data_IF_762327796624
#
_entry.id   IF_762327796624
#
_cell.length_a   1.000
_cell.length_b   1.000
_cell.length_c   1.000
_cell.angle_alpha   90.00
_cell.angle_beta   90.00
_cell.angle_gamma   90.00
#
_symmetry.space_group_name_H-M   'P 1'
#
loop_
_entity.id
_entity.type
_entity.pdbx_description
1 polymer ?
#
# COMPACT_ATOMS: atom_id res chain seq x y z
N UNK A 1 -0.45 -29.46 -24.54
CA UNK A 1 -1.27 -30.36 -23.46
C UNK A 1 -2.83 -28.56 -23.52
N UNK A 2 -4.06 -29.08 -23.57
CA UNK A 2 -4.86 -28.79 -23.32
C UNK A 2 -4.28 -27.53 -22.20
N UNK A 3 -4.79 -26.11 -21.80
CA UNK A 3 -4.96 -25.64 -20.72
C UNK A 3 -6.06 -25.79 -19.94
N UNK A 4 -5.74 -26.30 -18.69
CA UNK A 4 -7.04 -26.85 -17.99
C UNK A 4 -7.33 -25.42 -17.23
N UNK A 5 -8.55 -24.97 -17.45
CA UNK A 5 -8.69 -23.52 -16.78
C UNK A 5 -9.32 -23.80 -15.33
N UNK A 6 -8.97 -23.15 -14.79
CA UNK A 6 -9.56 -23.38 -12.91
C UNK A 6 -11.19 -22.18 -13.17
N UNK A 7 -12.28 -23.15 -13.05
CA UNK A 7 -13.59 -22.61 -13.35
C UNK A 7 -13.67 -21.28 -12.27
N UNK A 8 -12.52 -21.36 -11.20
CA UNK A 8 -12.60 -20.16 -9.85
C UNK A 8 -12.60 -18.89 -10.87
N UNK A 9 -11.53 -19.16 -11.94
CA UNK A 9 -10.94 -17.81 -12.15
C UNK A 9 -11.54 -16.97 -12.68
N UNK A 10 -12.45 -17.75 -14.12
CA UNK A 10 -13.35 -16.90 -15.03
C UNK A 10 -14.62 -16.22 -14.53
N UNK A 11 -14.60 -15.80 -13.33
CA UNK A 11 -15.85 -14.91 -12.80
C UNK A 11 -15.71 -13.48 -13.06
N UNK A 12 -16.93 -13.20 -13.18
CA UNK A 12 -17.76 -11.60 -13.46
C UNK A 12 -16.88 -10.42 -12.17
N UNK A 13 -16.66 -9.82 -12.18
CA UNK A 13 -16.29 -8.69 -11.50
C UNK A 13 -17.45 -7.75 -11.30
N UNK A 14 -18.08 -7.51 -9.80
CA UNK A 14 -19.22 -7.05 -9.22
C UNK A 14 -18.92 -6.25 -8.29
N UNK A 15 -17.72 -5.60 -8.00
CA UNK A 15 -17.59 -4.59 -6.85
C UNK A 15 -15.93 -3.83 -7.53
N UNK A 16 -15.75 -3.00 -7.03
CA UNK A 16 -14.57 -1.83 -6.76
C UNK A 16 -14.17 -1.21 -5.60
N UNK A 17 -13.31 -1.72 -4.82
CA UNK A 17 -12.89 -1.06 -3.55
C UNK A 17 -11.23 -0.96 -3.30
N UNK A 18 -10.89 -0.58 -2.52
CA UNK A 18 -9.47 0.02 -2.23
C UNK A 18 -8.55 0.72 -3.20
N UNK A 19 -9.03 2.11 -3.74
CA UNK A 19 -7.99 2.66 -4.14
C UNK A 19 -7.20 3.14 -3.41
N UNK A 20 -6.03 3.22 -3.88
CA UNK A 20 -5.00 3.65 -3.28
C UNK A 20 -4.14 4.39 -4.17
N UNK A 21 -2.92 5.23 -4.30
CA UNK A 21 -1.91 5.97 -4.85
C UNK A 21 -0.83 5.97 -4.20
N UNK A 22 0.19 6.38 -4.89
CA UNK A 22 1.81 6.98 -4.11
C UNK A 22 2.42 7.27 -5.25
N UNK A 23 3.16 8.32 -5.04
CA UNK A 23 4.44 8.76 -5.20
C UNK A 23 5.31 8.12 -5.97
N UNK A 24 5.67 8.44 -8.03
CA UNK A 24 6.91 7.79 -8.47
C UNK A 24 7.37 8.55 -8.19
N UNK A 25 8.99 8.37 -7.32
CA UNK A 25 9.56 9.24 -6.70
C UNK A 25 11.40 9.27 -7.85
N UNK A 26 11.32 7.64 -8.41
CA UNK A 26 12.33 7.56 -9.44
C UNK A 26 11.66 6.49 -10.23
N UNK A 27 11.92 6.57 -11.64
CA UNK A 27 11.65 5.86 -12.62
C UNK A 27 12.69 6.06 -13.83
N UNK A 28 13.67 5.44 -14.06
CA UNK A 28 15.08 5.82 -15.04
C UNK A 28 15.81 4.49 -15.20
N UNK A 29 16.55 4.60 -15.71
CA UNK A 29 17.59 3.93 -16.35
C UNK A 29 18.12 2.86 -14.97
N UNK A 30 18.08 3.22 -13.77
CA UNK A 30 18.91 3.54 -12.38
C UNK A 30 17.53 2.36 -11.90
N UNK A 31 16.65 2.70 -11.43
CA UNK A 31 15.53 2.10 -10.27
C UNK A 31 14.31 2.92 -11.09
N UNK A 32 13.21 1.81 -10.71
CA UNK A 32 12.09 2.35 -9.96
C UNK A 32 12.14 2.30 -8.52
N UNK A 33 11.63 3.68 -8.08
CA UNK A 33 10.80 3.89 -6.86
C UNK A 33 9.87 4.12 -6.25
N UNK A 34 9.19 3.97 -6.09
CA UNK A 34 7.52 4.33 -5.62
C UNK A 34 7.53 4.61 -3.57
N UNK A 35 6.83 5.65 -3.14
CA UNK A 35 6.65 5.89 -2.09
C UNK A 35 5.50 4.89 -1.22
N UNK A 36 5.31 5.24 -0.15
CA UNK A 36 4.22 4.16 0.85
C UNK A 36 2.78 4.91 0.13
N UNK A 37 2.33 3.66 -0.31
CA UNK A 37 0.66 3.63 -0.84
C UNK A 37 -0.56 4.41 0.30
N UNK A 38 -1.16 5.18 -0.09
CA UNK A 38 -2.05 5.87 0.93
C UNK A 38 -3.54 5.81 0.03
N UNK A 39 -4.21 5.62 1.01
CA UNK A 39 -5.62 5.71 0.46
C UNK A 39 -6.47 7.07 -0.51
N UNK A 40 -6.70 6.93 -1.41
CA UNK A 40 -7.10 8.14 -2.08
C UNK A 40 -8.58 8.28 -2.25
N UNK A 41 -9.46 7.42 -2.37
CA UNK A 41 -11.19 7.93 -1.58
C UNK A 41 -12.03 6.88 -1.78
N UNK A 42 -12.77 6.65 -1.02
CA UNK A 42 -14.51 5.78 -1.86
C UNK A 42 -14.38 5.67 -3.12
N UNK A 43 -14.36 5.06 -4.05
CA UNK A 43 -14.76 4.43 -5.77
C UNK A 43 -16.18 4.16 -5.10
N UNK A 44 -16.63 4.82 -6.84
CA UNK A 44 -17.99 4.26 -7.09
C UNK A 44 -17.30 2.90 -8.60
N UNK A 45 -17.16 3.95 -8.98
CA UNK A 45 -16.15 2.89 -10.52
C UNK A 45 -15.21 3.22 -10.95
N UNK A 46 -14.32 1.89 -11.48
CA UNK A 46 -13.17 2.01 -12.75
C UNK A 46 -13.58 2.09 -13.98
N UNK A 47 -13.29 2.39 -14.96
CA UNK A 47 -13.31 2.32 -16.51
C UNK A 47 -11.56 1.98 -16.78
N UNK A 48 -11.43 0.97 -17.90
CA UNK A 48 -9.91 0.90 -17.91
C UNK A 48 -10.38 0.78 -19.81
N UNK A 49 -9.60 1.77 -20.25
CA UNK A 49 -9.81 1.91 -21.95
C UNK A 49 -8.22 2.09 -22.56
N UNK A 50 -7.39 0.73 -22.50
CA UNK A 50 -6.54 1.22 -23.31
C UNK A 50 -6.53 1.06 -24.57
N UNK A 51 -5.44 1.77 -25.26
CA UNK A 51 -4.89 2.74 -26.74
C UNK A 51 -4.32 2.16 -27.28
N UNK A 52 -4.99 1.33 -27.96
CA UNK A 52 -4.16 0.26 -29.36
C UNK A 52 -4.64 1.61 -30.67
N UNK A 53 -3.16 1.21 -31.35
CA UNK A 53 -3.01 1.70 -32.60
C UNK A 53 -3.01 0.65 -33.63
N UNK A 54 -3.75 0.47 -34.72
CA UNK A 54 -3.25 -0.46 -35.80
C UNK A 54 -2.55 0.26 -36.95
N UNK A 55 -1.87 -0.32 -37.39
CA UNK A 55 -1.32 0.12 -39.12
C UNK A 55 -1.35 -1.03 -40.06
N UNK A 56 -2.23 -0.84 -41.08
CA UNK A 56 -1.78 -1.92 -41.84
C UNK A 56 -1.47 -1.66 -43.24
N UNK A 57 0.01 -2.60 -43.44
CA UNK A 57 0.51 -2.29 -44.53
C UNK A 57 -0.11 -3.13 -45.61
N UNK A 58 -0.51 -2.53 -46.96
CA UNK A 58 -0.57 -3.41 -47.92
C UNK A 58 0.52 -3.56 -49.34
N UNK A 59 0.66 -4.99 -49.97
CA UNK A 59 1.28 -5.25 -50.49
C UNK A 59 0.52 -6.28 -51.75
N UNK A 60 0.77 -6.33 -53.16
CA UNK A 60 0.08 -6.76 -54.06
C UNK A 60 -1.06 -6.53 -53.98
N UNK A 61 -1.81 -5.32 -54.05
CA UNK A 61 -3.46 -4.96 -53.72
C UNK A 61 -4.05 -5.33 -52.47
N UNK A 62 -4.01 -6.38 -51.47
CA UNK A 62 -4.73 -6.82 -50.55
C UNK A 62 -3.13 -6.57 -49.05
N UNK A 63 -4.22 -6.82 -47.74
CA UNK A 63 -3.46 -6.61 -46.78
C UNK A 63 -2.44 -7.32 -46.24
N UNK A 64 -0.98 -6.76 -46.23
CA UNK A 64 0.19 -8.01 -46.51
C UNK A 64 0.26 -7.81 -44.50
N UNK A 65 0.57 -6.81 -43.70
CA UNK A 65 1.08 -7.16 -42.32
C UNK A 65 0.07 -6.26 -41.66
N UNK A 66 -0.74 -6.17 -40.69
CA UNK A 66 -0.88 -5.42 -39.22
C UNK A 66 -0.06 -5.46 -38.21
N UNK A 67 0.31 -4.09 -38.10
CA UNK A 67 1.50 -3.53 -37.29
C UNK A 67 0.49 -2.84 -36.30
N UNK A 68 0.98 -3.59 -34.77
CA UNK A 68 0.32 -3.04 -33.72
C UNK A 68 1.27 -2.62 -32.52
N UNK A 69 0.87 -0.84 -32.32
CA UNK A 69 1.41 -0.53 -31.19
C UNK A 69 0.60 -0.08 -29.56
N UNK A 70 0.97 -0.64 -28.26
CA UNK A 70 -0.30 -0.14 -27.84
C UNK A 70 0.63 0.79 -27.09
N UNK A 71 -0.26 1.98 -27.03
CA UNK A 71 -0.08 3.27 -26.34
C UNK A 71 -0.40 3.42 -24.90
N UNK A 72 -1.02 4.63 -24.47
CA UNK A 72 -1.63 5.18 -22.88
C UNK A 72 -2.26 3.72 -22.79
N UNK A 73 -3.19 3.68 -21.09
CA UNK A 73 -4.10 3.60 -20.80
C UNK A 73 -4.92 4.36 -20.29
N UNK A 74 -6.15 4.67 -20.31
CA UNK A 74 -6.84 5.81 -19.68
C UNK A 74 -8.04 5.13 -18.69
N UNK A 75 -7.89 5.35 -17.41
CA UNK A 75 -8.78 5.20 -16.61
C UNK A 75 -9.51 6.11 -15.73
N UNK A 76 -10.94 5.55 -16.23
CA UNK A 76 -11.79 7.00 -15.51
C UNK A 76 -12.38 6.80 -14.46
N UNK A 77 -12.53 7.38 -13.22
CA UNK A 77 -12.71 6.94 -11.99
C UNK A 77 -13.52 7.69 -11.39
N UNK A 78 -14.77 7.28 -10.96
CA UNK A 78 -15.66 7.86 -10.48
C UNK A 78 -15.33 7.65 -8.06
N UNK A 79 -15.40 8.96 -7.70
CA UNK A 79 -15.19 8.78 -6.16
C UNK A 79 -15.86 9.77 -6.13
N UNK A 80 -15.90 9.20 -4.18
CA UNK A 80 -17.28 10.46 -3.60
C UNK A 80 -16.73 11.56 -3.44
N UNK A 81 -15.75 11.97 -3.26
CA UNK A 81 -15.03 12.82 -3.22
C UNK A 81 -13.16 13.02 -3.17
N UNK A 82 -12.31 13.69 -3.13
CA UNK A 82 -11.52 14.05 -2.53
C UNK A 82 -10.75 14.41 -1.45
N UNK A 83 -10.54 14.43 -0.66
CA UNK A 83 -9.66 15.16 0.63
C UNK A 83 -8.80 16.74 -0.61
N UNK A 84 -9.02 17.40 0.31
CA UNK A 84 -8.09 18.35 -0.32
C UNK A 84 -6.56 18.39 -0.46
N UNK A 85 -5.91 17.50 0.75
CA UNK A 85 -4.37 17.20 0.61
C UNK A 85 -4.06 15.65 -0.42
N UNK A 86 -4.88 15.11 -0.58
CA UNK A 86 -5.09 14.19 -1.74
C UNK A 86 -5.32 14.72 -3.21
N UNK A 87 -6.26 15.58 -3.17
CA UNK A 87 -6.39 16.30 -4.14
C UNK A 87 -4.66 17.43 -4.75
N UNK A 88 -4.48 17.93 -4.02
CA UNK A 88 -3.27 18.57 -3.68
C UNK A 88 -2.15 18.12 -4.32
N UNK A 89 -1.84 16.79 -3.90
CA UNK A 89 -1.06 16.00 -3.95
C UNK A 89 -0.85 15.10 -5.66
N UNK A 90 -2.06 14.80 -5.98
CA UNK A 90 -2.20 14.09 -7.75
C UNK A 90 -2.09 14.96 -8.09
N UNK A 91 -2.21 16.21 -8.46
CA UNK A 91 -2.32 17.27 -9.36
C UNK A 91 -1.02 18.06 -9.31
N UNK A 92 -0.04 18.00 -8.10
CA UNK A 92 1.06 18.65 -7.80
C UNK A 92 1.06 20.00 -7.74
N UNK A 93 -0.21 20.08 -7.00
CA UNK A 93 -0.80 21.67 -6.15
C UNK A 93 -0.11 21.98 -4.50
N UNK A 94 0.27 23.21 -4.58
CA UNK A 94 0.66 23.81 -3.45
C UNK A 94 -0.62 23.55 -2.09
N UNK A 95 -0.25 22.97 -0.96
CA UNK A 95 -1.01 22.67 -0.33
C UNK A 95 -0.76 23.40 1.55
N UNK A 96 -1.30 24.29 2.00
CA UNK A 96 -0.93 24.81 3.56
C UNK A 96 -1.51 23.86 4.21
N UNK A 97 -0.55 23.00 4.72
CA UNK A 97 -1.32 22.76 6.25
C UNK A 97 -2.00 23.71 7.58
N UNK A 98 -0.94 24.72 7.79
CA UNK A 98 -1.51 25.69 9.27
C UNK A 98 -2.59 26.30 8.42
N UNK A 99 -2.68 26.32 6.87
CA UNK A 99 -4.37 27.33 6.80
C UNK A 99 -5.15 26.48 6.49
N UNK A 100 -5.22 25.11 6.08
CA UNK A 100 -6.06 24.57 5.12
C UNK A 100 -6.07 24.42 3.87
N UNK A 101 -5.55 25.72 3.20
CA UNK A 101 -5.59 25.93 1.66
C UNK A 101 -4.66 25.13 0.88
N UNK A 102 -4.92 25.15 -0.43
CA UNK A 102 -4.85 24.62 -1.72
C UNK A 102 -4.68 25.80 -2.73
N UNK A 103 -3.41 25.97 -3.19
CA UNK A 103 -3.10 27.11 -4.32
C UNK A 103 -2.95 26.44 -5.51
N UNK A 104 -3.63 27.18 -6.70
CA UNK A 104 -3.09 26.64 -8.06
C UNK A 104 -1.93 27.21 -8.64
N UNK A 105 -0.89 26.97 -8.45
CA UNK A 105 0.03 27.57 -8.87
C UNK A 105 0.81 27.04 -10.39
N UNK A 106 -0.26 26.36 -11.04
CA UNK A 106 0.31 25.96 -12.10
C UNK A 106 0.87 24.80 -12.53
N UNK A 107 1.85 24.00 -10.94
CA UNK A 107 2.64 23.17 -11.52
C UNK A 107 2.45 21.83 -12.24
N UNK A 108 3.37 21.05 -12.34
CA UNK A 108 2.85 19.63 -13.29
C UNK A 108 2.59 18.54 -12.25
N UNK A 109 1.50 18.07 -12.52
CA UNK A 109 1.31 17.02 -11.80
C UNK A 109 2.60 15.85 -12.25
N UNK A 110 2.95 15.50 -10.99
CA UNK A 110 3.81 14.09 -10.11
C UNK A 110 2.77 12.87 -11.17
N UNK A 111 4.47 12.44 -11.23
CA UNK A 111 4.10 10.90 -11.64
C UNK A 111 3.49 10.08 -10.47
N UNK A 112 2.44 8.86 -10.50
CA UNK A 112 1.91 8.54 -9.47
C UNK A 112 1.87 6.36 -9.96
N UNK A 113 1.89 5.84 -8.90
CA UNK A 113 1.32 4.59 -9.10
C UNK A 113 -0.28 4.64 -8.23
N UNK A 114 -0.78 3.92 -9.13
CA UNK A 114 -2.56 3.55 -9.29
C UNK A 114 -2.58 2.42 -8.57
N UNK A 115 -3.36 1.84 -7.57
CA UNK A 115 -3.76 0.71 -7.13
C UNK A 115 -5.31 0.25 -6.89
N UNK A 116 -5.86 -0.96 -6.97
CA UNK A 116 -7.14 -1.20 -6.84
C UNK A 116 -7.51 -2.44 -6.53
N UNK A 117 -8.66 -3.19 -6.32
CA UNK A 117 -8.87 -4.90 -6.43
C UNK A 117 -10.84 -5.06 -6.60
N UNK A 118 -10.38 -5.90 -7.18
CA UNK A 118 -12.14 -5.86 -7.74
C UNK A 118 -12.45 -7.39 -7.47
N UNK A 119 -13.99 -7.03 -6.85
CA UNK A 119 -14.11 -8.04 -5.60
C UNK A 119 -15.12 -9.36 -7.43
N UNK A 120 -15.21 -10.61 -7.47
CA UNK A 120 -15.85 -11.11 -7.99
C UNK A 120 -16.87 -11.72 -7.72
N UNK A 121 -17.79 -12.69 -8.85
CA UNK A 121 -18.82 -13.09 -8.12
C UNK A 121 -18.55 -14.54 -6.95
N UNK A 122 -17.60 -15.03 -6.73
CA UNK A 122 -17.47 -16.07 -6.61
C UNK A 122 -16.67 -15.86 -5.08
N UNK A 123 -16.49 -14.13 -4.52
CA UNK A 123 -15.75 -13.92 -3.29
C UNK A 123 -14.36 -13.17 -3.41
N UNK A 124 -13.67 -13.85 -4.42
CA UNK A 124 -12.41 -13.56 -4.68
C UNK A 124 -12.17 -12.10 -5.00
N UNK A 125 -10.45 -11.70 -4.91
CA UNK A 125 -10.89 -10.33 -5.71
C UNK A 125 -9.62 -10.72 -6.94
N UNK A 126 -9.88 -9.57 -7.97
CA UNK A 126 -8.48 -9.42 -8.85
C UNK A 126 -8.12 -7.85 -7.97
N UNK A 127 -6.46 -7.81 -8.28
CA UNK A 127 -6.12 -7.04 -7.82
C UNK A 127 -5.29 -6.10 -8.63
N UNK A 128 -4.88 -4.91 -9.02
CA UNK A 128 -4.29 -3.78 -9.86
C UNK A 128 -3.59 -3.11 -9.53
N UNK A 129 -2.11 -2.51 -9.89
CA UNK A 129 -1.27 -1.41 -9.50
C UNK A 129 -0.76 -1.04 -11.63
N UNK A 130 -1.25 0.14 -11.21
CA UNK A 130 -0.51 0.66 -12.49
C UNK A 130 0.16 0.94 -11.65
N UNK A 131 1.60 0.98 -12.73
CA UNK A 131 3.04 2.05 -11.94
C UNK A 131 3.45 2.82 -12.00
N UNK A 132 3.08 3.74 -13.56
CA UNK A 132 3.39 5.00 -13.76
C UNK A 132 2.08 5.50 -14.31
N UNK A 133 1.76 6.75 -14.25
CA UNK A 133 1.16 7.79 -14.77
C UNK A 133 0.57 9.06 -13.98
N UNK A 134 -0.51 9.91 -14.53
CA UNK A 134 -0.92 11.11 -14.19
C UNK A 134 -2.15 11.22 -14.04
N UNK A 135 -2.86 12.09 -13.15
CA UNK A 135 -3.93 12.49 -12.98
C UNK A 135 -4.11 13.90 -14.02
N UNK A 136 -5.14 13.97 -14.69
CA UNK A 136 -5.35 15.13 -15.27
C UNK A 136 -6.54 16.00 -14.45
N UNK A 137 -6.66 17.61 -14.12
CA UNK A 137 -6.96 18.41 -13.14
C UNK A 137 -8.70 17.60 -13.32
N UNK A 138 -9.39 17.48 -12.14
CA UNK A 138 -10.81 16.68 -12.40
C UNK A 138 -11.74 17.79 -12.16
N UNK A 139 -12.54 17.88 -13.27
CA UNK A 139 -14.13 18.12 -13.50
C UNK A 139 -15.17 18.56 -11.97
N UNK A 140 -14.85 19.87 -11.42
CA UNK A 140 -15.43 19.84 -10.38
C UNK A 140 -17.28 20.91 -11.02
N UNK A 141 -18.31 19.34 -10.66
CA UNK A 141 -19.93 19.98 -10.44
C UNK A 141 -20.20 20.91 -9.12
N UNK A 142 -20.60 21.82 -8.90
CA UNK A 142 -21.21 22.15 -8.08
C UNK A 142 -22.79 23.00 -8.23
N UNK A 143 -23.89 22.32 -7.56
CA UNK A 143 -25.10 23.06 -7.81
C UNK A 143 -25.91 22.93 -6.41
N UNK A 144 -26.78 23.97 -6.06
CA UNK A 144 -27.40 24.84 -5.11
C UNK A 144 -28.45 23.33 -4.59
N UNK A 145 -28.13 23.49 -3.08
CA UNK A 145 -29.17 22.38 -2.22
C UNK A 145 -30.88 22.71 -3.27
N UNK A 146 -31.39 21.87 -3.29
CA UNK A 146 -32.63 21.82 -4.02
C UNK A 146 -33.47 20.65 -2.74
N UNK A 147 -34.60 20.18 -2.90
CA UNK A 147 -35.42 20.15 -2.01
C UNK A 147 -35.03 18.30 -1.70
N UNK A 148 -34.33 18.38 -2.43
CA UNK A 148 -34.15 16.84 -2.18
C UNK A 148 -32.43 16.54 -2.25
N UNK A 149 -31.48 16.23 -1.43
CA UNK A 149 -30.17 15.64 -1.55
C UNK A 149 -29.77 15.43 -2.82
N UNK A 150 -28.57 16.10 -3.88
CA UNK A 150 -28.43 15.58 -5.33
C UNK A 150 -27.09 15.13 -5.26
N UNK A 151 -26.55 14.12 -3.80
CA UNK A 151 -24.90 13.90 -4.11
C UNK A 151 -23.96 13.95 -5.34
N UNK A 152 -23.54 14.80 -5.89
CA UNK A 152 -22.20 14.69 -6.92
C UNK A 152 -21.05 13.91 -6.69
N UNK A 153 -20.76 13.22 -7.84
CA UNK A 153 -19.50 12.22 -7.88
C UNK A 153 -18.89 12.84 -9.07
N UNK A 154 -17.62 12.57 -8.05
CA UNK A 154 -16.41 13.34 -8.95
C UNK A 154 -16.01 12.58 -9.49
N UNK A 155 -15.47 12.78 -11.19
CA UNK A 155 -14.87 11.95 -12.08
C UNK A 155 -13.43 12.56 -11.91
N UNK A 156 -12.49 11.58 -12.02
CA UNK A 156 -10.78 11.79 -11.99
C UNK A 156 -10.25 11.10 -13.18
N UNK A 157 -9.53 11.15 -14.02
CA UNK A 157 -8.95 10.81 -15.02
C UNK A 157 -7.30 10.59 -14.96
N UNK A 158 -7.09 9.18 -14.69
CA UNK A 158 -5.90 8.92 -14.70
C UNK A 158 -4.87 8.32 -16.19
N UNK A 159 -3.92 8.95 -16.74
CA UNK A 159 -3.56 8.11 -17.99
C UNK A 159 -1.97 7.37 -17.43
N UNK A 160 -2.44 6.15 -17.70
CA UNK A 160 -0.78 5.15 -17.20
C UNK A 160 0.13 4.96 -18.76
N UNK A 161 1.19 5.26 -18.35
CA UNK A 161 2.27 4.79 -19.26
C UNK A 161 2.89 3.62 -18.65
N UNK A 162 3.52 2.97 -19.31
CA UNK A 162 4.54 2.03 -19.37
C UNK A 162 5.97 2.94 -18.09
N UNK A 163 6.52 2.26 -17.46
CA UNK A 163 8.03 2.14 -16.61
C UNK A 163 9.27 2.49 -17.55
N UNK A 164 9.96 3.45 -17.53
CA UNK A 164 11.24 3.90 -17.89
C UNK A 164 12.48 2.39 -17.56
N UNK A 165 12.01 2.31 -16.32
CA UNK A 165 12.92 0.94 -15.83
C UNK A 165 12.01 -0.13 -16.27
N UNK A 166 13.22 -0.69 -16.82
CA UNK A 166 12.77 -2.54 -17.03
C UNK A 166 12.83 -3.60 -16.12
N UNK A 167 11.77 -3.89 -15.90
CA UNK A 167 12.07 -5.59 -14.74
C UNK A 167 11.88 -6.25 -15.24
N UNK A 168 12.86 -7.61 -14.88
CA UNK A 168 13.25 -8.65 -14.78
C UNK A 168 11.81 -9.28 -15.25
N UNK A 169 10.89 -10.25 -15.98
CA UNK A 169 10.23 -10.57 -16.10
C UNK A 169 10.28 -12.91 -16.50
N UNK A 170 9.07 -13.02 -16.39
CA UNK A 170 9.21 -14.87 -16.26
C UNK A 170 9.90 -14.84 -17.91
N UNK A 171 10.80 -16.22 -18.13
CA UNK A 171 11.22 -16.60 -19.05
C UNK A 171 12.57 -15.64 -19.48
N UNK A 172 12.82 -14.96 -19.05
CA UNK A 172 14.42 -14.39 -19.20
C UNK A 172 14.31 -13.41 -19.73
N UNK A 173 12.82 -12.52 -20.21
CA UNK A 173 12.68 -10.94 -20.42
C UNK A 173 12.81 -10.36 -19.52
N UNK A 174 13.24 -8.85 -20.34
CA UNK A 174 13.54 -7.91 -19.42
C UNK A 174 12.65 -6.23 -20.40
N UNK A 175 11.87 -6.13 -19.38
CA UNK A 175 11.13 -5.29 -20.44
C UNK A 175 10.37 -4.07 -19.16
N UNK A 176 9.93 -2.79 -20.01
CA UNK A 176 9.25 -2.14 -19.14
C UNK A 176 7.56 -2.36 -19.00
N UNK A 177 7.30 -2.15 -17.69
CA UNK A 177 5.83 -2.53 -17.38
C UNK A 177 4.95 -1.20 -17.12
N UNK A 178 3.61 -1.43 -17.45
CA UNK A 178 2.67 -0.78 -17.30
C UNK A 178 1.60 -0.80 -15.94
N UNK A 179 1.18 -2.24 -15.58
CA UNK A 179 0.43 -2.69 -14.67
C UNK A 179 0.94 -4.02 -14.51
N UNK A 180 0.58 -4.45 -13.27
CA UNK A 180 0.90 -5.20 -12.66
C UNK A 180 -1.03 -5.85 -12.33
N UNK A 181 -0.94 -7.17 -12.27
CA UNK A 181 -2.42 -7.57 -12.09
C UNK A 181 -1.90 -8.73 -11.16
N UNK A 182 -2.66 -8.90 -9.93
CA UNK A 182 -2.77 -10.36 -9.54
C UNK A 182 -4.03 -10.88 -9.03
N UNK A 183 -4.34 -12.03 -8.96
CA UNK A 183 -5.87 -13.05 -8.81
C UNK A 183 -5.43 -14.14 -7.98
N UNK A 184 -6.22 -13.53 -6.74
CA UNK A 184 -6.57 -14.66 -5.24
C UNK A 184 -7.22 -16.26 -5.47
N UNK A 185 -7.66 -16.44 -7.05
CA UNK A 185 -8.25 -17.57 -7.34
C UNK A 185 -7.08 -18.36 -7.73
N UNK A 186 -5.72 -17.65 -8.01
CA UNK A 186 -4.39 -18.52 -8.36
C UNK A 186 -4.32 -18.77 -6.89
N UNK A 187 -2.98 -20.40 -6.79
CA UNK A 187 -2.79 -20.87 -5.78
C UNK A 187 -1.80 -20.42 -4.98
N UNK A 188 -0.92 -19.69 -5.88
CA UNK A 188 0.37 -19.14 -5.65
C UNK A 188 0.36 -17.71 -5.60
N UNK A 189 -0.78 -17.02 -5.30
CA UNK A 189 -1.02 -16.09 -5.28
C UNK A 189 -1.23 -15.68 -3.73
N UNK A 190 -0.10 -14.92 -2.98
CA UNK A 190 -0.07 -15.29 -1.65
C UNK A 190 0.18 -13.58 -0.98
N UNK A 191 0.38 -12.58 -2.07
CA UNK A 191 0.27 -11.30 -1.62
C UNK A 191 -0.51 -10.10 -1.17
N UNK A 192 -2.22 -10.96 -1.44
CA UNK A 192 -3.50 -10.10 -1.07
C UNK A 192 -3.29 -9.44 -0.07
N UNK A 193 -3.04 -9.76 1.15
CA UNK A 193 -3.08 -9.17 2.52
C UNK A 193 -2.63 -8.17 2.19
N UNK A 194 -0.80 -8.13 2.25
CA UNK A 194 -0.28 -6.60 2.01
C UNK A 194 0.00 -6.45 0.01
N UNK A 195 -1.20 -6.24 -0.66
CA UNK A 195 -0.87 -5.89 -1.55
C UNK A 195 -0.76 -4.74 -1.97
N UNK A 196 -1.47 -3.64 -1.03
CA UNK A 196 -1.17 -2.09 -0.95
C UNK A 196 -0.63 -1.70 0.12
N UNK A 197 -0.05 -2.30 0.63
CA UNK A 197 1.04 -1.83 1.37
C UNK A 197 2.56 -1.46 0.81
N UNK A 198 2.64 -1.83 -0.40
CA UNK A 198 3.71 -1.43 -1.12
C UNK A 198 2.93 -1.52 -2.79
N UNK A 199 3.74 -0.54 -3.66
CA UNK A 199 3.26 -1.21 -4.96
C UNK A 199 4.00 -2.56 -5.34
N UNK A 200 3.39 -2.95 -5.86
CA UNK A 200 3.68 -4.77 -6.30
C UNK A 200 4.62 -4.09 -7.65
N UNK A 201 5.69 -4.53 -7.61
CA UNK A 201 6.06 -4.72 -8.79
C UNK A 201 6.56 -6.39 -9.51
N UNK A 202 6.94 -6.26 -10.76
CA UNK A 202 7.49 -7.62 -11.14
C UNK A 202 8.27 -8.50 -10.20
N UNK A 203 9.28 -7.79 -9.35
CA UNK A 203 10.23 -8.31 -8.85
C UNK A 203 10.41 -8.41 -6.92
N UNK A 204 8.56 -7.83 -6.93
CA UNK A 204 8.14 -7.75 -5.78
C UNK A 204 7.74 -9.30 -5.20
N UNK A 205 8.45 -9.15 -3.93
CA UNK A 205 8.34 -10.32 -3.50
C UNK A 205 7.20 -10.69 -2.35
N UNK A 206 6.55 -11.53 -1.46
CA UNK A 206 5.95 -11.29 -0.34
C UNK A 206 6.42 -11.05 0.67
N UNK A 207 6.32 -9.95 1.45
CA UNK A 207 7.09 -9.54 2.75
C UNK A 207 7.51 -11.02 3.86
N UNK A 208 8.33 -10.77 4.24
CA UNK A 208 9.01 -11.81 4.96
C UNK A 208 7.52 -11.98 6.41
N UNK A 209 7.92 -12.86 7.07
CA UNK A 209 7.13 -13.24 8.83
C UNK A 209 7.73 -12.01 9.52
N UNK A 210 6.68 -11.27 10.18
CA UNK A 210 6.96 -10.18 11.10
C UNK A 210 7.49 -10.96 12.55
N UNK A 211 8.93 -10.89 12.73
CA UNK A 211 9.29 -11.53 13.91
C UNK A 211 9.86 -10.19 14.75
N UNK A 212 10.47 -11.19 15.77
CA UNK A 212 10.76 -9.69 17.18
C UNK A 212 12.01 -10.36 17.57
N UNK A 213 12.60 -9.82 18.73
CA UNK A 213 13.95 -9.73 18.92
C UNK A 213 13.58 -9.31 20.49
N UNK A 214 13.28 -9.68 21.48
CA UNK A 214 13.14 -8.68 22.67
C UNK A 214 14.74 -8.19 23.51
N UNK A 215 15.08 -7.05 24.16
CA UNK A 215 15.72 -6.77 25.40
C UNK A 215 15.44 -5.87 26.33
N UNK A 216 15.15 -6.73 27.40
CA UNK A 216 16.38 -7.94 27.71
C UNK A 216 15.78 -9.26 27.04
N UNK A 217 16.76 -10.00 27.03
CA UNK A 217 16.49 -11.48 25.63
C UNK A 217 15.21 -12.27 26.68
N UNK A 218 14.88 -13.61 25.96
CA UNK A 218 13.68 -13.85 26.65
C UNK A 218 14.86 -14.90 27.57
N UNK A 219 13.81 -15.00 28.94
CA UNK A 219 14.63 -15.92 30.22
C UNK A 219 15.62 -15.12 30.65
N UNK A 220 16.04 -14.06 30.66
CA UNK A 220 17.42 -13.48 31.02
C UNK A 220 17.08 -13.29 32.53
N UNK A 221 18.17 -13.27 33.64
CA UNK A 221 18.04 -12.96 35.24
C UNK A 221 18.87 -12.04 35.30
N UNK A 222 19.18 -11.80 36.80
CA UNK A 222 20.09 -10.48 36.74
C UNK A 222 19.87 -9.03 36.37
N UNK A 223 18.74 -8.87 35.47
CA UNK A 223 18.79 -7.22 35.06
C UNK A 223 18.22 -6.77 35.77
N UNK A 224 18.96 -5.17 35.74
CA UNK A 224 19.12 -4.47 36.96
C UNK A 224 17.66 -3.49 36.49
N UNK A 225 17.11 -3.27 37.77
CA UNK A 225 16.29 -2.38 38.12
C UNK A 225 15.64 -1.01 37.00
N UNK A 226 16.90 -0.77 36.50
CA UNK A 226 16.91 0.58 35.58
C UNK A 226 17.24 0.05 33.92
N UNK A 227 16.78 -1.19 33.90
CA UNK A 227 17.07 -1.50 32.35
C UNK A 227 16.13 -1.36 31.32
N UNK A 228 16.47 -1.05 29.90
CA UNK A 228 15.92 -0.48 29.04
C UNK A 228 15.50 -1.26 28.47
N UNK A 229 14.05 -1.67 28.45
CA UNK A 229 13.14 -2.64 27.59
C UNK A 229 12.70 -2.32 26.09
N UNK A 230 13.33 -3.07 25.25
CA UNK A 230 13.30 -3.28 24.04
C UNK A 230 12.42 -4.28 22.76
N UNK A 231 11.71 -4.18 22.10
CA UNK A 231 11.33 -5.07 21.16
C UNK A 231 12.09 -4.53 19.38
N UNK A 232 12.85 -5.28 19.01
CA UNK A 232 13.16 -5.19 17.75
C UNK A 232 12.31 -6.36 16.86
N UNK A 233 11.84 -5.44 15.52
CA UNK A 233 11.02 -5.81 14.65
C UNK A 233 11.63 -6.35 13.24
N UNK A 234 11.25 -7.59 12.46
CA UNK A 234 12.00 -7.67 11.49
C UNK A 234 11.52 -6.59 10.35
N UNK A 235 10.25 -5.97 10.46
CA UNK A 235 9.96 -5.02 9.39
C UNK A 235 9.55 -3.89 10.11
N UNK A 236 9.57 -2.55 9.50
CA UNK A 236 8.69 -1.60 10.23
C UNK A 236 7.09 -1.51 10.72
N UNK A 237 6.68 -0.67 11.74
CA UNK A 237 5.33 -1.04 12.43
C UNK A 237 4.49 0.21 11.54
N UNK A 238 3.34 0.08 11.23
CA UNK A 238 2.45 0.76 10.81
C UNK A 238 2.19 1.95 11.08
N UNK A 239 2.08 3.12 10.44
CA UNK A 239 2.00 4.40 11.03
C UNK A 239 0.53 4.34 10.95
N UNK A 240 -0.33 5.55 12.25
CA UNK A 240 -1.30 5.81 12.74
C UNK A 240 -2.03 4.28 13.57
N UNK A 241 -1.22 3.31 13.56
CA UNK A 241 -1.65 1.95 14.22
C UNK A 241 -1.50 1.97 15.98
N UNK A 242 -2.10 1.98 16.78
CA UNK A 242 -1.71 1.81 18.40
C UNK A 242 -0.86 0.42 17.89
N UNK A 243 0.69 0.61 18.80
CA UNK A 243 1.16 -0.01 18.88
C UNK A 243 1.22 -0.63 20.46
N UNK A 244 0.42 -1.50 20.87
CA UNK A 244 0.42 -1.99 22.67
C UNK A 244 1.53 -2.77 23.08
N UNK A 245 2.11 -2.30 23.78
CA UNK A 245 3.43 -3.23 24.62
C UNK A 245 3.36 -2.71 25.94
N UNK A 246 3.70 -3.63 26.91
CA UNK A 246 3.11 -3.46 28.44
C UNK A 246 4.08 -4.18 29.32
N UNK A 247 4.62 -3.71 30.21
CA UNK A 247 5.73 -4.52 31.30
C UNK A 247 4.36 -4.94 32.59
N UNK A 248 4.24 -6.27 32.53
CA UNK A 248 3.33 -6.93 33.74
C UNK A 248 4.28 -7.61 34.72
N UNK A 249 4.27 -7.07 35.79
CA UNK A 249 5.08 -7.63 37.30
C UNK A 249 4.22 -9.06 37.55
N UNK A 250 4.74 -10.03 37.11
CA UNK A 250 4.24 -11.45 37.62
C UNK A 250 3.71 -11.82 38.94
N UNK A 251 4.38 -11.37 39.74
CA UNK A 251 4.09 -11.49 41.33
C UNK A 251 2.59 -10.78 41.43
N UNK A 252 2.60 -9.59 41.26
CA UNK A 252 1.39 -8.60 41.45
C UNK A 252 0.34 -8.79 40.78
N UNK A 253 0.53 -9.93 39.27
CA UNK A 253 0.09 -9.26 37.83
C UNK A 253 -0.33 -7.99 37.68
N UNK A 254 0.01 -6.84 37.90
CA UNK A 254 -0.07 -5.74 37.89
C UNK A 254 0.86 -5.38 36.33
N UNK A 255 0.20 -3.92 35.71
CA UNK A 255 0.72 -3.64 34.43
C UNK A 255 1.46 -2.49 35.16
N UNK A 256 2.81 -2.78 34.96
CA UNK A 256 4.36 -1.76 35.50
C UNK A 256 3.71 -0.17 34.56
N UNK A 257 3.57 0.87 34.89
CA UNK A 257 3.15 2.36 34.64
C UNK A 257 4.73 2.86 33.17
N UNK A 258 4.00 2.76 32.35
CA UNK A 258 5.53 2.93 31.44
C UNK A 258 5.03 3.65 30.06
N UNK A 259 5.73 4.39 29.23
CA UNK A 259 5.23 4.66 27.89
C UNK A 259 5.54 4.30 27.03
N UNK A 260 5.31 4.09 25.97
CA UNK A 260 6.17 3.70 24.50
C UNK A 260 6.35 4.77 23.96
N UNK A 261 8.02 4.13 23.15
CA UNK A 261 8.33 5.12 21.96
C UNK A 261 8.89 4.20 21.12
N UNK A 262 8.80 4.97 20.00
CA UNK A 262 8.98 4.32 18.40
C UNK A 262 10.14 4.47 17.92
N UNK A 263 11.38 4.43 17.41
CA UNK A 263 12.36 4.84 16.58
C UNK A 263 11.99 5.09 15.15
N UNK A 264 13.06 6.19 14.61
CA UNK A 264 12.44 6.68 13.06
C UNK A 264 12.32 5.77 12.01
N UNK A 265 13.10 4.44 12.52
CA UNK A 265 13.13 3.35 11.48
C UNK A 265 11.48 2.80 11.70
N UNK A 266 10.72 2.87 12.71
CA UNK A 266 9.83 2.43 12.90
C UNK A 266 9.84 0.70 13.49
N UNK A 267 11.07 0.51 13.66
CA UNK A 267 11.07 -0.89 14.27
C UNK A 267 11.88 -1.43 15.30
N UNK A 268 11.82 -0.14 16.34
CA UNK A 268 12.55 -0.82 17.70
C UNK A 268 11.73 0.45 18.75
N UNK A 269 10.93 -0.42 19.16
CA UNK A 269 9.69 0.38 20.08
C UNK A 269 10.46 -0.15 21.59
N UNK A 270 10.53 1.25 22.40
CA UNK A 270 11.29 1.45 23.45
C UNK A 270 10.20 1.29 24.66
N UNK A 271 9.89 0.42 25.72
CA UNK A 271 8.73 0.46 26.89
C UNK A 271 10.20 1.48 27.71
N UNK A 272 9.12 2.30 28.06
CA UNK A 272 10.10 3.28 29.11
C UNK A 272 9.12 3.31 30.36
N UNK A 273 9.78 2.62 31.55
CA UNK A 273 9.07 2.51 32.99
C UNK A 273 9.04 3.86 33.36
N UNK A 274 7.90 4.24 34.39
CA UNK A 274 8.19 5.58 35.38
C UNK A 274 8.99 5.98 36.21
N UNK A 275 9.25 4.77 36.55
CA UNK A 275 9.92 4.29 37.99
C UNK A 275 10.62 2.64 37.64
N UNK A 276 11.34 2.81 38.81
CA UNK A 276 12.22 1.36 38.64
C UNK A 276 11.79 0.37 39.03
N UNK A 277 11.94 -0.92 37.99
CA UNK A 277 11.68 -2.00 38.24
C UNK A 277 12.00 -2.65 39.21
N UNK A 278 10.50 -3.31 40.11
CA UNK A 278 10.65 -4.22 41.08
C UNK A 278 11.90 -5.00 41.44
N UNK A 279 12.49 -4.94 42.54
CA UNK A 279 13.75 -5.82 42.53
C UNK A 279 13.12 -7.73 42.59
N UNK A 280 14.12 -8.33 42.43
CA UNK A 280 14.04 -9.77 42.58
C UNK A 280 12.87 -10.58 41.51
N UNK A 281 12.20 -9.86 40.79
CA UNK A 281 10.50 -10.02 40.01
C UNK A 281 10.64 -10.22 38.98
N UNK A 282 10.28 -11.25 38.14
CA UNK A 282 9.78 -11.27 37.01
C UNK A 282 9.10 -10.74 36.55
N UNK A 283 9.26 -10.21 35.34
CA UNK A 283 8.88 -9.02 34.51
C UNK A 283 8.49 -9.72 33.21
N UNK A 284 7.18 -9.67 32.57
CA UNK A 284 6.79 -10.03 31.21
C UNK A 284 6.73 -8.83 30.43
N UNK A 285 7.22 -8.42 29.37
CA UNK A 285 6.71 -7.46 28.00
C UNK A 285 6.18 -8.81 27.35
N UNK A 286 4.67 -7.91 27.10
CA UNK A 286 3.26 -8.70 26.22
C UNK A 286 3.30 -7.40 25.29
N UNK A 287 3.28 -7.48 23.81
CA UNK A 287 3.07 -7.06 22.85
C UNK A 287 1.92 -7.01 21.90
N UNK A 288 1.39 -6.18 21.08
CA UNK A 288 0.54 -6.81 19.85
C UNK A 288 0.55 -5.50 18.84
N UNK A 289 1.49 -5.90 17.94
CA UNK A 289 1.94 -5.25 17.31
C UNK A 289 1.20 -5.24 15.46
N UNK A 290 0.94 -4.11 14.51
CA UNK A 290 1.07 -4.50 13.04
C UNK A 290 1.85 -3.68 12.61
N UNK A 291 2.69 -4.41 11.49
CA UNK A 291 3.72 -3.83 10.33
C UNK A 291 3.06 -3.04 9.06
N UNK A 292 3.53 -2.35 8.29
CA UNK A 292 3.66 -1.68 7.06
C UNK A 292 2.98 -2.44 6.27
N UNK A 293 3.48 -4.28 6.04
CA UNK A 293 2.89 -5.29 5.24
C UNK A 293 1.58 -5.57 5.93
N UNK A 294 0.90 -5.11 6.63
CA UNK A 294 -0.33 -5.81 7.04
C UNK A 294 -0.68 -6.52 8.05
N UNK A 295 0.74 -7.38 8.62
CA UNK A 295 1.29 -8.23 9.30
C UNK A 295 1.03 -8.41 10.92
N UNK A 296 -0.09 -8.71 11.78
CA UNK A 296 0.07 -9.02 13.04
C UNK A 296 0.89 -9.75 13.39
N UNK A 297 1.56 -9.20 14.70
CA UNK A 297 2.40 -10.26 15.66
C UNK A 297 1.87 -9.86 16.88
N UNK A 298 1.68 -11.07 18.07
CA UNK A 298 1.57 -10.27 18.86
C UNK A 298 2.75 -11.82 19.94
N UNK A 299 2.95 -10.96 21.08
CA UNK A 299 3.87 -12.46 22.02
C UNK A 299 3.95 -11.63 23.33
N UNK A 300 5.19 -12.84 23.65
CA UNK A 300 5.51 -12.57 25.14
C UNK A 300 6.94 -12.52 25.66
N UNK A 301 7.54 -11.72 25.69
CA UNK A 301 9.39 -12.49 26.75
C UNK A 301 9.34 -11.88 28.18
N UNK A 302 9.78 -12.55 28.81
CA UNK A 302 9.96 -12.40 30.47
C UNK A 302 11.46 -12.40 30.43
N UNK A 303 11.93 -11.43 31.66
CA UNK A 303 13.01 -11.11 32.28
C UNK A 303 12.80 -11.11 33.88
N UNK A 304 14.32 -11.53 34.46
CA UNK A 304 13.99 -11.68 36.11
C UNK A 304 15.06 -10.02 36.51
N UNK A 305 14.82 -9.49 37.36
CA UNK A 305 15.55 -8.05 37.79
C UNK A 305 16.30 -8.81 39.08
N UNK A 306 17.64 -7.97 39.29
CA UNK A 306 18.56 -8.07 40.44
C UNK A 306 18.06 -7.52 41.75
#
# INVERSE_FOLDING_TARGET
>A
MPLTYAPAEQKSKIGLDNLYFTLVTQDDNAAYVAGTPEYLAPSATATMEPQNTFAIQYADNQPYEVMTAEAETKLTLEVTGLGLVQLATIIGRSFDATTGRMYDNGSVPPYIALGFRALKTNGHYRYFWFLKGKFAMPKEDVTTLADKPDPKIMQIIFTAIRTTWKFSLPNSVTDSVKRVIGDDDTSNFTVGASWFSQVQTPTSTAPGALTFTPSPTDGATGQANTVVCTLTFSNALAVGQEFNCELINNTSHAVIAGTNTIDATRKIVTVVHTANLPSATNITMAFAVRDIFNQLKSGVSSFTTT
#
